data_IF_266252561257
#
_entry.id   IF_266252561257
#
_cell.length_a   1.000
_cell.length_b   1.000
_cell.length_c   1.000
_cell.angle_alpha   90.00
_cell.angle_beta   90.00
_cell.angle_gamma   90.00
#
_symmetry.space_group_name_H-M   'P 1'
#
loop_
_entity.id
_entity.type
_entity.pdbx_description
1 polymer ?
#
# COMPACT_ATOMS: atom_id res chain seq x y z
N UNK A 1 -5.04 -1.34 28.77
CA UNK A 1 -3.57 -2.02 27.89
C UNK A 1 -5.05 -3.45 27.55
N UNK A 2 -5.35 -4.16 27.92
CA UNK A 2 -6.20 -5.50 27.52
C UNK A 2 -6.88 -4.90 26.11
N UNK A 3 -7.76 -3.79 26.29
CA UNK A 3 -9.11 -3.62 25.36
C UNK A 3 -8.01 -3.96 23.96
N UNK A 4 -7.46 -3.72 23.67
CA UNK A 4 -6.43 -3.08 22.59
C UNK A 4 -6.23 -4.57 21.47
N UNK A 5 -5.46 -5.60 23.00
CA UNK A 5 -5.14 -6.66 22.32
C UNK A 5 -6.47 -7.61 21.89
N UNK A 6 -7.61 -7.71 22.59
CA UNK A 6 -8.65 -8.26 22.20
C UNK A 6 -9.42 -7.89 20.83
N UNK A 7 -9.57 -6.75 20.76
CA UNK A 7 -10.15 -6.05 19.44
C UNK A 7 -8.89 -6.22 18.43
N UNK A 8 -7.79 -6.38 18.56
CA UNK A 8 -6.78 -7.18 17.33
C UNK A 8 -6.99 -8.54 17.08
N UNK A 9 -7.53 -9.05 18.00
CA UNK A 9 -7.41 -10.76 18.04
C UNK A 9 -8.44 -10.82 17.42
N UNK A 10 -10.15 -10.28 17.75
CA UNK A 10 -11.68 -10.07 16.93
C UNK A 10 -11.08 -9.52 15.65
N UNK A 11 -10.28 -8.69 14.82
CA UNK A 11 -10.03 -8.09 14.19
C UNK A 11 -9.14 -9.26 12.81
N UNK A 12 -8.31 -9.83 13.28
CA UNK A 12 -7.89 -10.62 12.57
C UNK A 12 -8.75 -12.27 12.46
N UNK A 13 -9.02 -12.83 13.43
CA UNK A 13 -10.29 -13.82 13.17
C UNK A 13 -11.22 -13.64 12.30
N UNK A 14 -11.62 -12.42 12.52
CA UNK A 14 -12.80 -12.08 11.45
C UNK A 14 -12.18 -12.34 9.97
N UNK A 15 -11.08 -11.51 9.79
CA UNK A 15 -10.06 -11.63 8.48
C UNK A 15 -10.39 -13.09 7.99
N UNK A 16 -9.91 -14.15 9.25
CA UNK A 16 -9.15 -15.17 9.20
C UNK A 16 -10.05 -16.57 8.12
N UNK A 17 -11.91 -15.44 8.89
CA UNK A 17 -12.94 -16.29 8.07
C UNK A 17 -13.48 -16.16 6.91
N UNK A 18 -12.70 -14.39 6.53
CA UNK A 18 -13.15 -13.83 5.47
C UNK A 18 -12.74 -14.41 4.00
N UNK A 19 -11.27 -14.47 4.58
CA UNK A 19 -10.30 -14.63 3.85
C UNK A 19 -9.09 -15.62 4.55
N UNK A 20 -9.19 -17.30 4.36
CA UNK A 20 -8.05 -18.23 5.20
C UNK A 20 -6.58 -18.09 4.59
N UNK A 21 -6.08 -17.48 6.07
CA UNK A 21 -4.99 -17.19 5.30
C UNK A 21 -3.80 -16.32 5.33
N UNK A 22 -4.90 -15.37 4.55
CA UNK A 22 -4.63 -13.89 4.92
C UNK A 22 -3.94 -13.10 5.73
N UNK A 23 -4.12 -13.48 7.07
CA UNK A 23 -3.71 -12.54 8.27
C UNK A 23 -2.25 -12.77 8.17
N UNK A 24 -1.30 -14.38 7.77
CA UNK A 24 -0.52 -14.90 8.13
C UNK A 24 0.16 -14.68 6.90
N UNK A 25 0.17 -14.41 5.62
CA UNK A 25 0.29 -13.95 4.23
C UNK A 25 1.82 -12.98 4.33
N UNK A 26 2.10 -12.50 3.68
CA UNK A 26 3.26 -12.01 3.12
C UNK A 26 3.15 -11.08 2.00
N UNK A 27 3.37 -9.68 1.66
CA UNK A 27 3.27 -8.94 0.83
C UNK A 27 2.85 -6.79 1.13
N UNK A 28 2.43 -6.48 0.80
CA UNK A 28 2.00 -4.92 1.04
C UNK A 28 0.92 -4.76 1.67
N UNK A 29 0.50 -3.82 2.24
CA UNK A 29 -0.35 -3.11 2.94
C UNK A 29 -0.89 -1.20 2.96
N UNK A 30 -1.15 -0.95 2.92
CA UNK A 30 -1.49 0.62 1.74
C UNK A 30 -2.75 1.28 2.54
N UNK A 31 -2.57 1.92 3.54
CA UNK A 31 -3.64 2.96 4.46
C UNK A 31 -3.69 4.11 3.38
N UNK A 32 -5.20 4.33 3.72
CA UNK A 32 -5.87 5.45 2.79
C UNK A 32 -7.08 6.21 3.74
N UNK A 33 -7.40 6.85 3.53
CA UNK A 33 -8.87 7.70 3.66
C UNK A 33 -9.87 7.16 2.70
N UNK A 34 -11.10 7.38 2.94
CA UNK A 34 -12.16 6.77 2.43
C UNK A 34 -13.10 8.08 1.89
N UNK A 35 -12.97 8.51 1.03
CA UNK A 35 -14.29 9.80 0.96
C UNK A 35 -15.16 9.34 -0.25
N UNK A 36 -16.27 8.53 0.19
CA UNK A 36 -17.46 8.03 -0.45
C UNK A 36 -17.09 6.88 -1.15
N UNK A 37 -16.55 6.59 -2.49
CA UNK A 37 -16.32 5.85 -2.97
C UNK A 37 -14.83 6.53 -3.52
N UNK A 38 -14.18 7.39 -2.88
CA UNK A 38 -12.91 7.93 -2.86
C UNK A 38 -11.87 7.39 -2.72
N UNK A 39 -10.93 6.47 -2.52
CA UNK A 39 -9.87 6.10 -1.84
C UNK A 39 -8.82 7.17 -1.69
N UNK A 40 -7.98 7.40 -0.82
CA UNK A 40 -6.53 8.38 -0.94
C UNK A 40 -5.58 7.37 0.14
N UNK A 41 -4.40 6.89 -0.57
CA UNK A 41 -3.53 6.77 -0.19
C UNK A 41 -3.09 7.51 0.84
N UNK A 42 -2.28 7.04 1.92
CA UNK A 42 -1.31 8.13 2.89
C UNK A 42 -0.30 7.71 3.23
N UNK A 43 0.13 5.97 3.05
CA UNK A 43 0.78 5.13 3.89
C UNK A 43 1.17 4.04 2.93
N UNK A 44 2.25 3.44 2.84
CA UNK A 44 2.25 2.23 1.63
C UNK A 44 3.67 1.96 2.37
N UNK A 45 3.09 0.14 3.36
CA UNK A 45 4.40 -0.94 3.79
C UNK A 45 4.12 -2.14 3.31
N UNK A 46 5.44 -2.55 3.54
CA UNK A 46 5.35 -4.03 3.57
C UNK A 46 5.18 -4.83 4.68
N UNK A 47 5.17 -6.34 4.39
CA UNK A 47 5.89 -7.19 5.38
C UNK A 47 6.23 -8.49 4.57
N UNK A 48 7.11 -8.91 5.19
CA UNK A 48 8.31 -10.30 5.07
C UNK A 48 8.26 -11.07 6.44
N UNK A 49 7.26 -10.13 7.38
CA UNK A 49 7.45 -11.26 8.78
C UNK A 49 7.29 -12.48 8.98
N UNK A 50 7.65 -13.17 9.73
CA UNK A 50 7.01 -15.34 9.82
C UNK A 50 5.87 -14.48 9.81
N UNK A 51 5.33 -13.68 11.06
CA UNK A 51 3.90 -13.60 11.52
C UNK A 51 3.08 -13.03 10.07
N UNK A 52 3.64 -12.82 9.11
CA UNK A 52 2.52 -12.05 8.19
C UNK A 52 2.29 -10.82 8.47
N UNK A 53 1.10 -10.36 7.80
CA UNK A 53 0.53 -9.06 8.35
C UNK A 53 0.15 -8.58 9.66
N UNK A 54 -0.47 -9.82 10.60
CA UNK A 54 -0.51 -9.69 11.85
C UNK A 54 0.33 -9.28 12.53
N UNK A 55 1.60 -9.73 12.04
CA UNK A 55 2.66 -9.40 13.31
C UNK A 55 3.38 -8.17 12.86
N UNK A 56 2.91 -7.15 11.79
CA UNK A 56 3.68 -6.60 11.24
C UNK A 56 2.97 -4.85 11.26
N UNK A 57 1.21 -5.04 10.71
CA UNK A 57 0.48 -4.27 10.22
C UNK A 57 0.27 -2.61 11.80
N UNK A 58 0.03 -3.82 13.12
CA UNK A 58 -0.11 -2.77 13.85
C UNK A 58 1.05 -2.79 14.84
N UNK A 59 2.15 -2.49 14.86
CA UNK A 59 3.33 -2.16 15.49
C UNK A 59 3.03 -0.64 15.80
N UNK A 60 3.23 -0.16 16.96
CA UNK A 60 2.88 0.93 17.44
C UNK A 60 3.18 2.35 16.71
N UNK A 61 4.89 2.35 15.79
CA UNK A 61 5.14 3.36 15.60
C UNK A 61 4.19 3.34 14.02
N UNK A 62 3.68 2.23 13.74
CA UNK A 62 2.70 2.36 11.87
C UNK A 62 1.33 2.57 12.74
N UNK A 63 0.84 2.36 13.52
CA UNK A 63 -0.38 2.58 14.41
C UNK A 63 -0.33 4.41 14.42
N UNK A 64 0.24 4.58 14.57
CA UNK A 64 0.88 6.05 14.29
C UNK A 64 0.79 7.18 13.39
N UNK A 65 0.83 6.51 11.89
CA UNK A 65 0.53 6.41 10.72
C UNK A 65 -1.02 6.56 10.11
N UNK A 66 -1.48 5.50 11.02
CA UNK A 66 -2.86 5.26 10.75
C UNK A 66 -3.50 6.46 11.67
N UNK A 67 -3.69 6.12 12.18
CA UNK A 67 -4.02 7.47 13.32
C UNK A 67 -4.22 8.88 13.34
N UNK A 68 -2.83 9.25 12.69
CA UNK A 68 -2.41 10.58 12.05
C UNK A 68 -3.21 11.20 10.39
N UNK A 69 -3.18 9.74 10.33
CA UNK A 69 -4.22 9.82 8.50
C UNK A 69 -6.15 10.43 8.89
N UNK A 70 -5.91 9.43 9.94
CA UNK A 70 -7.82 10.09 10.46
C UNK A 70 -8.15 10.86 11.00
N UNK A 71 -7.34 11.62 11.99
CA UNK A 71 -7.04 12.72 12.45
C UNK A 71 -6.98 13.70 11.76
N UNK A 72 -5.92 13.76 10.11
CA UNK A 72 -6.16 14.72 9.66
C UNK A 72 -6.88 15.47 8.42
N UNK A 73 -7.82 14.51 8.01
CA UNK A 73 -8.27 14.65 6.71
C UNK A 73 -10.15 13.92 7.02
N UNK A 74 -11.04 14.38 6.25
CA UNK A 74 -12.24 14.05 6.30
C UNK A 74 -12.37 12.66 5.91
N UNK A 75 -12.74 11.42 6.64
CA UNK A 75 -13.10 10.44 5.76
C UNK A 75 -12.44 8.76 6.62
N UNK A 76 -13.45 7.84 6.76
CA UNK A 76 -13.01 6.90 7.13
C UNK A 76 -11.65 6.19 6.75
N UNK A 77 -11.35 5.81 7.80
CA UNK A 77 -9.48 5.23 7.60
C UNK A 77 -9.94 3.40 6.87
N UNK A 78 -8.91 3.13 6.35
CA UNK A 78 -9.37 1.78 5.48
C UNK A 78 -7.80 1.57 5.02
N UNK A 79 -7.61 0.18 5.33
CA UNK A 79 -6.40 -0.67 5.26
C UNK A 79 -6.31 -2.09 3.70
N UNK A 80 -5.90 -1.66 3.03
CA UNK A 80 -5.64 -2.62 1.91
C UNK A 80 -4.78 -3.65 2.33
N UNK A 81 -5.34 -5.02 2.17
CA UNK A 81 -4.10 -5.72 2.47
C UNK A 81 -3.76 -6.65 0.64
N UNK A 82 -2.38 -6.53 0.30
CA UNK A 82 -2.23 -7.06 -0.55
C UNK A 82 -1.02 -8.23 -0.75
N UNK A 83 -1.83 -9.18 -0.46
CA UNK A 83 -1.05 -10.84 -0.33
C UNK A 83 0.10 -11.22 -1.62
N UNK A 84 0.87 -11.60 -1.76
CA UNK A 84 1.65 -12.22 -2.69
C UNK A 84 0.92 -13.53 -2.75
N UNK A 85 0.77 -14.17 -4.12
CA UNK A 85 0.19 -15.50 -4.12
C UNK A 85 1.26 -16.31 -4.85
N UNK A 86 0.70 -17.41 -5.11
CA UNK A 86 1.87 -18.52 -5.72
C UNK A 86 1.00 -18.58 -7.32
N UNK A 87 2.21 -18.36 -8.06
CA UNK A 87 1.49 -18.21 -9.62
C UNK A 87 -0.04 -19.21 -9.87
N UNK A 88 1.63 -20.46 -9.83
CA UNK A 88 0.12 -21.73 -10.23
C UNK A 88 -1.17 -21.98 -9.46
N UNK A 89 -0.54 -21.95 -7.88
CA UNK A 89 -1.65 -22.38 -6.86
C UNK A 89 -2.67 -21.44 -6.65
N UNK A 90 -2.12 -20.56 -6.60
CA UNK A 90 -2.91 -19.57 -6.45
C UNK A 90 -2.83 -18.98 -4.87
N UNK A 91 -2.02 -19.74 -4.10
CA UNK A 91 -1.79 -20.12 -2.69
C UNK A 91 -1.09 -18.58 -1.86
N UNK A 92 -0.95 -18.18 -0.64
CA UNK A 92 -0.50 -16.59 -0.13
C UNK A 92 0.74 -17.34 0.50
N UNK A 93 1.55 -16.35 -0.56
CA UNK A 93 3.17 -17.14 0.10
C UNK A 93 3.18 -16.66 1.41
N UNK A 94 4.19 -17.49 2.08
CA UNK A 94 4.98 -16.96 3.62
C UNK A 94 6.27 -16.19 3.23
N UNK A 95 6.54 -16.19 4.67
CA UNK A 95 8.12 -15.56 4.20
C UNK A 95 9.11 -16.40 4.12
N UNK A 96 9.82 -15.82 3.18
CA UNK A 96 11.35 -17.10 2.53
C UNK A 96 12.00 -15.55 2.21
N UNK A 97 13.07 -15.65 1.69
CA UNK A 97 14.24 -14.98 1.36
C UNK A 97 13.86 -14.34 -0.08
N UNK A 98 13.74 -15.23 -0.91
CA UNK A 98 12.92 -15.20 -2.24
C UNK A 98 11.55 -14.12 -2.23
N UNK A 99 10.98 -14.69 -0.82
CA UNK A 99 9.37 -13.08 -0.96
C UNK A 99 10.24 -12.24 -0.36
N UNK A 100 11.20 -11.97 0.12
CA UNK A 100 11.43 -10.51 0.79
C UNK A 100 11.90 -9.60 -0.53
N UNK A 101 12.71 -10.37 -1.57
CA UNK A 101 13.13 -9.34 -2.32
C UNK A 101 12.05 -9.48 -3.45
N UNK A 102 11.55 -9.88 -3.59
CA UNK A 102 9.96 -9.87 -4.58
C UNK A 102 9.16 -8.62 -3.88
N UNK A 103 9.01 -8.88 -2.70
CA UNK A 103 7.91 -7.97 -1.65
C UNK A 103 8.98 -6.46 -1.88
N UNK A 104 10.05 -6.38 -1.42
CA UNK A 104 10.84 -4.87 -1.47
C UNK A 104 10.86 -4.52 -3.16
N UNK A 105 10.91 -4.69 -3.83
CA UNK A 105 11.14 -4.32 -5.29
C UNK A 105 8.93 -4.08 -5.48
N UNK A 106 8.14 -4.78 -5.35
CA UNK A 106 6.91 -4.42 -5.21
C UNK A 106 6.02 -3.63 -4.34
N UNK A 107 7.14 -3.14 -3.15
CA UNK A 107 6.94 -2.04 -2.35
C UNK A 107 7.14 -1.21 -2.96
N UNK A 108 8.40 -0.63 -3.68
CA UNK A 108 9.26 0.50 -4.60
C UNK A 108 8.06 0.74 -5.41
N UNK A 109 7.43 0.24 -6.36
CA UNK A 109 6.15 0.00 -7.43
C UNK A 109 5.17 0.96 -6.39
N UNK A 110 4.59 0.15 -5.55
CA UNK A 110 3.67 0.67 -4.76
C UNK A 110 3.44 1.85 -4.42
N UNK A 111 5.04 2.63 -4.16
CA UNK A 111 5.06 3.85 -3.16
C UNK A 111 4.83 4.77 -4.41
N UNK A 112 5.34 4.59 -5.44
CA UNK A 112 5.23 5.41 -6.69
C UNK A 112 3.77 5.21 -7.04
N UNK A 113 3.35 4.34 -7.09
CA UNK A 113 2.03 4.82 -7.82
C UNK A 113 1.01 5.20 -6.39
N UNK A 114 1.43 5.41 -5.42
CA UNK A 114 0.43 6.01 -4.27
C UNK A 114 1.40 7.46 -4.16
N UNK A 115 2.38 7.47 -4.36
CA UNK A 115 2.74 9.42 -4.51
C UNK A 115 1.97 9.92 -6.09
N UNK A 116 1.91 9.03 -6.89
CA UNK A 116 1.22 9.75 -8.02
C UNK A 116 -0.25 10.08 -7.82
N UNK A 117 -1.02 9.34 -7.14
CA UNK A 117 -2.37 9.36 -6.48
C UNK A 117 -2.00 10.46 -5.54
N UNK A 118 -1.33 10.75 -4.63
CA UNK A 118 -1.67 11.21 -3.78
C UNK A 118 -0.10 11.80 -3.38
N UNK A 119 0.31 12.74 -3.89
CA UNK A 119 1.73 13.75 -3.79
C UNK A 119 2.12 13.63 -2.04
N UNK A 120 0.88 13.94 -0.89
CA UNK A 120 1.45 13.63 0.58
C UNK A 120 1.48 12.30 1.22
N UNK A 121 1.61 11.31 0.52
CA UNK A 121 2.06 10.10 0.66
C UNK A 121 3.07 10.19 1.96
N UNK A 122 2.93 9.63 3.22
CA UNK A 122 3.89 10.03 4.69
C UNK A 122 5.55 8.98 4.39
N UNK A 123 5.54 7.94 3.22
CA UNK A 123 6.70 7.14 3.05
C UNK A 123 7.77 8.17 2.70
N UNK A 124 9.27 7.65 4.20
CA UNK A 124 10.08 8.21 4.22
C UNK A 124 11.34 8.06 3.57
N UNK A 125 11.07 6.48 3.10
CA UNK A 125 11.98 6.03 1.92
C UNK A 125 11.40 5.50 1.19
N UNK A 126 12.43 5.16 -0.36
CA UNK A 126 11.82 4.85 -1.41
C UNK A 126 11.17 6.21 -2.19
N UNK A 127 11.13 7.20 -2.08
CA UNK A 127 10.10 8.31 -2.24
C UNK A 127 11.87 9.48 -3.27
N UNK A 128 12.53 9.50 -3.16
CA UNK A 128 13.57 10.00 -3.93
C UNK A 128 13.46 9.97 -5.15
N UNK A 129 13.24 8.80 -5.56
CA UNK A 129 13.40 8.93 -7.18
C UNK A 129 12.16 9.62 -7.93
N UNK A 130 11.02 9.30 -7.52
CA UNK A 130 9.84 9.99 -7.82
C UNK A 130 9.59 11.42 -7.48
N UNK A 131 10.40 11.84 -6.46
CA UNK A 131 10.50 13.51 -6.14
C UNK A 131 11.23 14.40 -6.61
N UNK A 132 12.80 13.76 -7.63
CA UNK A 132 13.42 14.59 -8.24
C UNK A 132 13.46 13.95 -9.64
N UNK A 133 12.92 12.84 -10.05
CA UNK A 133 12.20 12.61 -11.50
C UNK A 133 11.18 12.75 -12.12
N UNK A 134 11.25 13.90 -13.01
CA UNK A 134 9.75 14.34 -13.68
C UNK A 134 10.02 13.76 -15.19
N UNK A 135 8.82 12.96 -15.72
CA UNK A 135 8.70 12.13 -16.92
C UNK A 135 7.35 12.46 -16.74
N UNK A 136 7.05 13.37 -18.00
CA UNK A 136 5.60 14.38 -18.39
C UNK A 136 4.96 13.24 -18.90
N UNK A 137 3.22 13.03 -18.43
CA UNK A 137 2.94 11.88 -18.15
C UNK A 137 3.00 10.38 -17.45
N UNK A 138 3.80 10.57 -16.69
CA UNK A 138 4.13 9.34 -16.36
C UNK A 138 4.57 9.46 -14.67
N UNK A 139 5.39 10.56 -14.47
CA UNK A 139 6.26 10.07 -13.33
C UNK A 139 6.12 11.93 -12.44
N UNK A 140 5.65 12.54 -11.51
CA UNK A 140 5.36 13.72 -11.06
C UNK A 140 4.13 14.42 -11.18
N UNK A 141 4.41 15.85 -10.77
CA UNK A 141 2.75 16.16 -11.22
C UNK A 141 2.44 16.63 -12.52
N UNK A 142 0.66 16.02 -13.04
CA UNK A 142 0.65 16.01 -14.29
C UNK A 142 0.40 17.53 -14.37
N UNK A 143 0.67 17.80 -15.94
CA UNK A 143 1.08 19.25 -16.22
C UNK A 143 -0.49 19.71 -16.91
N UNK A 144 -0.89 20.61 -16.05
CA UNK A 144 -1.97 21.57 -15.94
C UNK A 144 -2.27 22.06 -17.83
N UNK A 145 -3.29 21.59 -18.26
CA UNK A 145 -3.61 22.07 -19.65
C UNK A 145 -3.71 20.54 -20.52
N UNK A 146 -3.83 21.34 -21.95
CA UNK A 146 -3.87 19.84 -23.08
C UNK A 146 -2.09 19.26 -23.09
N UNK A 147 -2.56 17.76 -23.27
CA UNK A 147 -1.09 16.92 -23.54
C UNK A 147 -0.72 16.48 -24.65
N UNK A 148 0.54 17.29 -24.50
CA UNK A 148 1.49 17.08 -26.11
C UNK A 148 0.79 15.55 -26.43
N UNK A 149 1.04 15.44 -28.07
CA UNK A 149 0.78 14.27 -28.64
C UNK A 149 1.73 13.32 -28.32
N UNK A 150 3.17 13.40 -27.99
CA UNK A 150 4.17 12.57 -27.71
C UNK A 150 3.65 11.78 -26.16
N UNK A 151 3.30 12.57 -25.60
CA UNK A 151 2.53 12.15 -24.19
C UNK A 151 0.94 11.16 -24.25
N UNK A 152 0.53 11.53 -25.02
CA UNK A 152 -0.73 10.68 -25.50
C UNK A 152 -0.39 9.61 -26.06
N UNK A 153 0.64 9.41 -27.02
CA UNK A 153 1.22 8.28 -28.06
C UNK A 153 1.46 7.16 -26.68
N UNK A 154 2.82 8.05 -25.93
CA UNK A 154 3.27 6.65 -24.68
C UNK A 154 2.00 6.46 -23.85
N UNK A 155 1.40 7.16 -23.35
CA UNK A 155 0.12 7.01 -22.82
C UNK A 155 -0.62 5.66 -22.96
N UNK A 156 -1.13 5.64 -24.34
CA UNK A 156 -1.83 4.91 -24.93
C UNK A 156 -0.59 4.00 -25.24
N UNK A 157 0.65 3.27 -25.73
CA UNK A 157 1.46 2.87 -25.27
C UNK A 157 1.24 1.35 -24.31
N UNK A 158 1.32 2.31 -23.21
CA UNK A 158 1.46 1.70 -22.05
C UNK A 158 0.25 1.31 -20.83
N UNK A 159 -0.58 1.66 -21.81
CA UNK A 159 -1.97 1.91 -21.73
C UNK A 159 -2.17 2.83 -19.86
N UNK A 160 -2.28 3.57 -19.46
CA UNK A 160 -2.30 4.56 -18.27
C UNK A 160 -3.13 5.70 -18.26
#
# INVERSE_FOLDING_TARGET
MEATGVALKAFWDGIEVIEPGLPRAVGIYVFSTCHGETYTPWYVGKTNAKLGFRGEIFQEHKLNHYVSAGQRKRGYPAIHLIAKVEPVRGNFCRSSQKSGREIDELETVMIGMALRANPDVRNSKKTWFNKNCHVPGIIGQASTGRRSEAVATLRNTLKL
#
